data_IF_442252429417
#
_entry.id   IF_442252429417
#
_cell.length_a   1.000
_cell.length_b   1.000
_cell.length_c   1.000
_cell.angle_alpha   90.00
_cell.angle_beta   90.00
_cell.angle_gamma   90.00
#
_symmetry.space_group_name_H-M   'P 1'
#
loop_
_entity.id
_entity.type
_entity.pdbx_description
1 polymer ?
#
# COMPACT_ATOMS: atom_id res chain seq x y z
N UNK A 1 -6.05 4.38 12.38
CA UNK A 1 -7.09 4.72 12.82
C UNK A 1 -7.65 4.68 14.32
N UNK A 2 -8.02 5.20 15.22
CA UNK A 2 -8.68 4.96 16.48
C UNK A 2 -10.02 4.34 16.12
N UNK A 3 -10.77 3.21 16.37
CA UNK A 3 -11.69 2.77 16.22
C UNK A 3 -12.88 3.68 17.33
N UNK A 4 -12.36 4.35 18.34
CA UNK A 4 -13.10 5.24 19.41
C UNK A 4 -13.68 6.74 18.19
N UNK A 5 -12.95 6.88 17.18
CA UNK A 5 -13.72 7.85 15.98
C UNK A 5 -14.78 7.46 15.55
N UNK A 6 -15.06 6.36 15.20
CA UNK A 6 -16.80 6.11 15.02
C UNK A 6 -17.87 6.58 15.14
N UNK A 7 -18.33 7.37 14.04
CA UNK A 7 -19.74 7.75 14.61
C UNK A 7 -20.64 6.24 15.56
N UNK A 8 -21.37 7.05 16.86
CA UNK A 8 -22.12 5.79 16.79
C UNK A 8 -23.59 5.59 16.06
N UNK A 9 -23.92 6.63 15.08
CA UNK A 9 -24.28 5.91 13.88
C UNK A 9 -24.62 5.07 12.95
N UNK A 10 -22.71 4.82 12.62
CA UNK A 10 -22.25 4.08 11.76
C UNK A 10 -21.59 2.73 13.00
N UNK A 11 -21.72 2.65 13.78
CA UNK A 11 -21.59 1.58 14.97
C UNK A 11 -22.93 0.75 14.79
N UNK A 12 -24.25 1.47 15.05
CA UNK A 12 -25.56 0.77 14.81
C UNK A 12 -25.89 0.04 13.63
N UNK A 13 -25.09 0.91 12.29
CA UNK A 13 -25.57 -0.43 10.97
C UNK A 13 -24.81 -1.29 10.92
N UNK A 14 -23.92 -0.98 11.48
CA UNK A 14 -22.53 -2.78 11.37
C UNK A 14 -22.97 -3.61 12.16
N UNK A 15 -23.74 -3.42 13.70
CA UNK A 15 -24.00 -4.05 14.57
C UNK A 15 -25.96 -4.60 14.31
N UNK A 16 -26.43 -3.60 13.16
CA UNK A 16 -28.20 -3.93 12.99
C UNK A 16 -28.02 -5.52 11.79
N UNK A 17 -28.78 -6.62 12.89
CA UNK A 17 -29.08 -7.83 12.11
C UNK A 17 -29.74 -7.98 11.36
N UNK A 18 -30.54 -6.85 10.86
CA UNK A 18 -31.58 -6.69 9.41
C UNK A 18 -30.90 -6.78 8.29
N UNK A 19 -29.96 -5.77 8.99
CA UNK A 19 -29.33 -5.26 7.26
C UNK A 19 -27.98 -6.32 6.75
N UNK A 20 -28.33 -6.62 5.76
CA UNK A 20 -26.79 -7.45 4.62
C UNK A 20 -26.04 -7.22 4.87
N UNK A 21 -24.46 -7.58 4.45
CA UNK A 21 -23.19 -7.09 5.14
C UNK A 21 -22.91 -6.60 4.27
N UNK A 22 -23.14 -6.50 2.79
CA UNK A 22 -23.01 -5.33 1.45
C UNK A 22 -23.42 -4.56 1.90
N UNK A 23 -24.63 -3.68 2.58
CA UNK A 23 -25.27 -2.58 2.92
C UNK A 23 -24.39 -2.16 3.94
N UNK A 24 -23.85 -3.02 4.77
CA UNK A 24 -22.95 -2.66 6.08
C UNK A 24 -21.63 -1.80 5.34
N UNK A 25 -21.20 -2.61 4.89
CA UNK A 25 -19.80 -2.49 4.38
C UNK A 25 -20.12 -0.97 3.36
N UNK A 26 -21.04 -0.93 2.50
CA UNK A 26 -21.29 0.80 2.01
C UNK A 26 -21.07 1.55 2.83
N UNK A 27 -22.18 1.47 3.67
CA UNK A 27 -22.30 2.72 5.21
C UNK A 27 -20.82 2.54 5.75
N UNK A 28 -20.66 1.77 5.76
CA UNK A 28 -18.60 1.78 6.42
C UNK A 28 -17.80 2.73 5.69
N UNK A 29 -18.00 1.91 4.21
CA UNK A 29 -16.72 2.67 3.44
C UNK A 29 -17.40 4.22 2.79
N UNK A 30 -18.58 4.48 2.79
CA UNK A 30 -19.24 6.11 2.96
C UNK A 30 -18.46 6.75 3.90
N UNK A 31 -18.09 6.60 5.03
CA UNK A 31 -17.40 6.67 6.14
C UNK A 31 -16.17 6.81 6.41
N UNK A 32 -15.70 5.50 6.35
CA UNK A 32 -14.25 5.29 5.68
C UNK A 32 -14.35 5.56 4.11
N UNK A 33 -13.73 6.80 3.40
CA UNK A 33 -13.74 5.94 1.89
C UNK A 33 -12.14 5.70 1.69
N UNK A 34 -11.39 5.71 2.63
CA UNK A 34 -10.39 5.22 2.74
C UNK A 34 -9.96 4.03 3.99
N UNK A 35 -9.47 2.86 3.69
CA UNK A 35 -9.09 1.81 4.40
C UNK A 35 -8.36 2.35 5.54
N UNK A 36 -8.14 2.03 6.37
CA UNK A 36 -6.91 2.36 7.59
C UNK A 36 -5.83 2.01 6.55
N UNK A 37 -4.78 2.46 6.16
CA UNK A 37 -3.93 1.72 6.01
C UNK A 37 -3.20 0.99 6.91
N UNK A 38 -3.03 -0.02 6.47
CA UNK A 38 -2.02 -0.91 7.21
C UNK A 38 -0.71 -0.45 7.63
N UNK A 39 -0.25 -0.48 9.09
CA UNK A 39 0.94 0.50 9.35
C UNK A 39 2.38 -0.06 9.18
N UNK A 40 2.04 -1.06 8.19
CA UNK A 40 3.13 -1.59 7.78
C UNK A 40 3.82 -1.41 6.16
N UNK A 41 2.65 -0.77 5.46
CA UNK A 41 2.47 -0.24 4.27
C UNK A 41 3.25 1.12 3.74
N UNK A 42 3.52 2.18 4.85
CA UNK A 42 4.33 3.52 4.99
C UNK A 42 5.97 2.78 5.49
N UNK A 43 5.81 1.90 6.57
CA UNK A 43 7.12 1.27 6.60
C UNK A 43 7.81 0.02 5.32
N UNK A 44 6.94 -0.22 4.28
CA UNK A 44 7.39 -0.75 3.32
C UNK A 44 7.87 -0.42 1.34
N UNK A 45 6.90 0.98 2.03
CA UNK A 45 7.03 1.93 0.95
C UNK A 45 8.61 2.76 0.78
N UNK A 46 8.47 3.26 2.62
CA UNK A 46 9.60 3.60 2.68
C UNK A 46 11.27 3.09 2.33
N UNK A 47 11.31 2.10 2.32
CA UNK A 47 11.94 0.90 2.38
C UNK A 47 12.22 0.50 1.09
N UNK A 48 11.52 0.50 0.06
CA UNK A 48 11.67 0.53 -1.33
C UNK A 48 12.05 1.71 -1.98
N UNK A 49 11.70 2.92 -1.31
CA UNK A 49 11.95 4.33 -1.53
C UNK A 49 13.77 4.72 -1.46
N UNK A 50 13.75 4.12 -0.19
CA UNK A 50 15.40 4.44 -0.16
C UNK A 50 16.21 3.35 -0.73
N UNK A 51 15.47 2.03 -1.25
CA UNK A 51 16.11 1.12 -1.98
C UNK A 51 16.76 1.29 -3.43
N UNK A 52 15.33 2.02 -3.92
CA UNK A 52 15.32 2.69 -5.11
C UNK A 52 16.12 3.87 -5.61
N UNK A 53 16.50 4.63 -4.19
CA UNK A 53 17.38 5.93 -4.10
C UNK A 53 18.88 5.24 -4.32
N UNK A 54 19.02 4.23 -3.47
CA UNK A 54 20.39 3.47 -3.89
C UNK A 54 20.89 3.03 -4.83
N UNK A 55 20.16 2.57 -5.48
CA UNK A 55 20.02 1.64 -6.49
C UNK A 55 20.27 3.11 -7.77
N UNK A 56 19.37 3.79 -8.13
CA UNK A 56 19.43 5.20 -8.73
C UNK A 56 21.32 6.05 -8.67
N UNK A 57 21.75 6.03 -7.75
CA UNK A 57 22.72 6.41 -7.15
C UNK A 57 23.68 6.15 -7.72
N UNK A 58 23.71 4.82 -7.50
CA UNK A 58 24.92 3.38 -8.22
C UNK A 58 24.59 3.41 -9.57
N UNK A 59 24.01 3.71 -10.37
CA UNK A 59 23.56 4.12 -11.61
C UNK A 59 24.04 5.50 -12.44
N UNK A 60 24.18 6.28 -11.09
CA UNK A 60 24.79 7.69 -11.76
C UNK A 60 25.82 8.11 -11.87
N UNK A 61 26.40 7.31 -10.51
CA UNK A 61 27.49 7.32 -9.69
C UNK A 61 28.72 6.46 -11.38
N UNK A 62 27.87 5.66 -12.28
CA UNK A 62 28.56 4.24 -13.58
C UNK A 62 29.02 3.38 -12.94
N UNK A 63 28.79 2.86 -11.65
CA UNK A 63 29.18 1.96 -10.78
C UNK A 63 28.09 0.53 -11.47
N UNK A 64 26.93 0.75 -11.49
CA UNK A 64 26.15 -0.48 -12.18
C UNK A 64 25.21 0.40 -13.88
N UNK A 65 25.30 -0.60 -14.38
CA UNK A 65 23.96 -0.80 -15.89
C UNK A 65 23.00 -1.54 -15.81
N UNK A 66 22.12 -0.85 -15.97
CA UNK A 66 20.23 -1.70 -16.14
C UNK A 66 20.19 -2.06 -17.85
N UNK A 67 19.86 -3.49 -17.93
CA UNK A 67 20.05 -3.66 -19.12
C UNK A 67 18.47 -4.15 -19.50
N UNK A 68 18.35 -5.16 -20.66
CA UNK A 68 16.76 -5.81 -21.08
C UNK A 68 16.15 -6.92 -19.66
N UNK A 69 14.97 -6.95 -19.76
CA UNK A 69 14.44 -8.31 -18.91
C UNK A 69 14.74 -9.26 -20.05
N UNK A 70 14.56 -10.19 -19.73
CA UNK A 70 14.75 -11.57 -20.14
C UNK A 70 13.34 -12.28 -20.42
N UNK A 71 13.48 -13.10 -21.33
CA UNK A 71 12.31 -14.03 -21.33
C UNK A 71 11.78 -14.53 -20.28
N UNK A 72 12.22 -14.53 -19.10
CA UNK A 72 11.69 -14.86 -17.71
C UNK A 72 11.53 -14.13 -16.78
N UNK A 73 11.32 -12.67 -17.66
CA UNK A 73 11.56 -11.45 -17.08
C UNK A 73 12.53 -11.29 -15.33
N UNK A 74 13.52 -11.82 -15.79
CA UNK A 74 14.26 -11.20 -14.97
C UNK A 74 15.72 -9.99 -15.34
N UNK A 75 15.48 -8.80 -14.84
CA UNK A 75 16.16 -7.61 -15.21
C UNK A 75 18.26 -8.39 -15.31
N UNK A 76 18.61 -7.79 -16.46
CA UNK A 76 20.06 -7.69 -16.45
C UNK A 76 20.59 -6.60 -15.93
N UNK A 77 21.84 -6.97 -14.91
CA UNK A 77 21.99 -6.00 -14.22
C UNK A 77 23.77 -6.05 -14.32
N UNK A 78 24.31 -4.95 -15.22
CA UNK A 78 25.90 -5.17 -14.70
C UNK A 78 27.09 -3.85 -13.92
N UNK A 79 27.85 -4.62 -13.57
CA UNK A 79 28.73 -3.94 -12.75
C UNK A 79 29.64 -3.77 -13.62
N UNK A 80 30.44 -1.97 -13.57
CA UNK A 80 30.81 -1.26 -14.23
C UNK A 80 32.64 -1.15 -13.44
#
# INVERSE_FOLDING_TARGET
MDPNNIPNIVKQILQDRELPMDQKMTAFMMFMPKLPEDPKLDVILNDNLMIGQEIKSLIDDGKIELGKFDKNFHLDVKVL
#
